data_IF_706421905381
#
_entry.id   IF_706421905381
#
_cell.length_a   1.000
_cell.length_b   1.000
_cell.length_c   1.000
_cell.angle_alpha   90.00
_cell.angle_beta   90.00
_cell.angle_gamma   90.00
#
_symmetry.space_group_name_H-M   'P 1'
#
loop_
_entity.id
_entity.type
_entity.pdbx_description
1 polymer ?
#
# COMPACT_ATOMS: atom_id res chain seq x y z
N UNK A 1 -25.26 -3.11 -74.00
CA UNK A 1 -25.37 -2.26 -72.58
C UNK A 1 -23.98 -1.62 -71.78
N UNK A 2 -23.76 -0.60 -71.95
CA UNK A 2 -22.62 0.03 -71.34
C UNK A 2 -22.40 -0.03 -69.81
N UNK A 3 -21.61 -0.90 -69.12
CA UNK A 3 -21.58 -0.41 -67.79
C UNK A 3 -20.91 1.19 -67.41
N UNK A 4 -21.80 1.75 -67.14
CA UNK A 4 -21.73 2.99 -67.06
C UNK A 4 -20.12 3.48 -65.67
N UNK A 5 -19.19 3.37 -66.01
CA UNK A 5 -18.03 3.62 -65.13
C UNK A 5 -18.22 4.47 -63.71
N UNK A 6 -18.72 5.93 -63.92
CA UNK A 6 -19.27 6.70 -62.49
C UNK A 6 -19.98 5.85 -61.65
N UNK A 7 -20.68 5.40 -61.66
CA UNK A 7 -21.49 4.33 -60.80
C UNK A 7 -20.64 3.49 -59.81
N UNK A 8 -19.40 2.87 -60.49
CA UNK A 8 -18.51 1.52 -59.89
C UNK A 8 -17.54 2.53 -58.86
N UNK A 9 -17.23 3.45 -59.76
CA UNK A 9 -16.63 5.04 -58.85
C UNK A 9 -17.37 4.98 -57.74
N UNK A 10 -18.16 6.14 -57.57
CA UNK A 10 -19.42 6.30 -56.38
C UNK A 10 -19.37 5.21 -55.37
N UNK A 11 -20.21 3.76 -56.06
CA UNK A 11 -20.34 2.82 -54.82
C UNK A 11 -18.89 2.56 -53.95
N UNK A 12 -17.72 2.27 -54.87
CA UNK A 12 -16.49 2.22 -54.24
C UNK A 12 -15.95 3.11 -53.09
N UNK A 13 -16.59 4.60 -53.41
CA UNK A 13 -16.03 5.38 -52.17
C UNK A 13 -17.23 5.63 -51.11
N UNK A 14 -18.51 5.19 -51.35
CA UNK A 14 -19.29 5.13 -50.33
C UNK A 14 -19.27 4.12 -49.66
N UNK A 15 -18.76 2.96 -49.86
CA UNK A 15 -18.35 1.55 -48.74
C UNK A 15 -17.11 2.07 -48.22
N UNK A 16 -16.19 3.06 -48.77
CA UNK A 16 -15.05 2.99 -48.16
C UNK A 16 -15.16 4.33 -47.16
N UNK A 17 -15.94 5.24 -46.98
CA UNK A 17 -16.35 6.07 -46.22
C UNK A 17 -16.61 5.47 -45.47
N UNK A 18 -18.12 4.46 -45.06
CA UNK A 18 -18.84 3.78 -44.10
C UNK A 18 -18.29 2.96 -43.56
N UNK A 19 -17.20 2.12 -44.00
CA UNK A 19 -15.98 1.38 -43.74
C UNK A 19 -15.36 1.97 -42.10
N UNK A 20 -14.56 3.73 -42.86
CA UNK A 20 -14.12 4.59 -41.62
C UNK A 20 -15.06 4.81 -41.02
N UNK A 21 -16.29 5.19 -41.09
CA UNK A 21 -16.90 5.81 -39.95
C UNK A 21 -17.88 4.56 -39.15
N UNK A 22 -17.87 3.08 -39.53
CA UNK A 22 -17.95 2.32 -38.74
C UNK A 22 -16.60 1.77 -37.67
N UNK A 23 -15.53 1.45 -38.66
CA UNK A 23 -14.26 1.64 -37.80
C UNK A 23 -14.03 2.74 -36.79
N UNK A 24 -14.63 4.03 -36.98
CA UNK A 24 -14.12 5.00 -36.03
C UNK A 24 -15.11 5.02 -34.75
N UNK A 25 -15.95 4.42 -34.97
CA UNK A 25 -17.58 3.85 -34.11
C UNK A 25 -17.08 2.96 -33.19
N UNK A 26 -16.84 2.02 -33.44
CA UNK A 26 -16.00 0.85 -32.93
C UNK A 26 -15.17 0.88 -32.10
N UNK A 27 -14.23 1.75 -32.71
CA UNK A 27 -13.05 2.08 -31.56
C UNK A 27 -13.22 3.20 -30.78
N UNK A 28 -14.05 4.15 -30.94
CA UNK A 28 -14.46 4.74 -29.84
C UNK A 28 -15.50 3.70 -28.69
N UNK A 29 -16.05 2.89 -29.47
CA UNK A 29 -16.90 1.79 -28.60
C UNK A 29 -15.35 1.33 -27.26
N UNK A 30 -14.85 0.39 -28.08
CA UNK A 30 -13.56 -0.13 -27.40
C UNK A 30 -12.98 0.37 -26.32
N UNK A 31 -12.70 1.78 -27.06
CA UNK A 31 -11.87 2.73 -25.73
C UNK A 31 -12.39 3.07 -24.98
N UNK A 32 -13.74 3.59 -24.86
CA UNK A 32 -14.75 3.85 -23.78
C UNK A 32 -14.84 2.46 -22.99
N UNK A 33 -15.27 1.03 -23.37
CA UNK A 33 -15.06 -0.16 -22.43
C UNK A 33 -13.10 -0.36 -21.93
N UNK A 34 -12.76 0.07 -22.56
CA UNK A 34 -11.26 -0.16 -21.68
C UNK A 34 -10.68 1.15 -20.91
N UNK A 35 -11.11 2.19 -21.32
CA UNK A 35 -10.69 3.39 -20.54
C UNK A 35 -11.74 4.27 -19.72
N UNK A 36 -13.00 3.40 -19.63
CA UNK A 36 -14.17 4.12 -18.91
C UNK A 36 -13.42 3.89 -17.31
N UNK A 37 -14.01 4.83 -16.01
CA UNK A 37 -14.06 4.32 -14.70
C UNK A 37 -14.33 3.14 -14.22
N UNK A 38 -15.50 2.53 -15.11
CA UNK A 38 -15.97 1.47 -14.93
C UNK A 38 -15.21 0.20 -15.74
N UNK A 39 -14.09 0.69 -16.63
CA UNK A 39 -13.92 0.13 -17.53
C UNK A 39 -12.77 -1.72 -16.98
N UNK A 40 -12.36 -2.30 -17.81
CA UNK A 40 -11.55 -3.42 -17.01
C UNK A 40 -10.16 -3.06 -17.02
N UNK A 41 -9.65 -2.33 -17.25
CA UNK A 41 -8.22 -1.87 -16.80
C UNK A 41 -8.13 -0.99 -15.35
N UNK A 42 -9.61 -0.35 -14.91
CA UNK A 42 -9.71 0.28 -13.28
C UNK A 42 -10.20 -1.07 -12.67
N UNK A 43 -10.81 -2.03 -13.24
CA UNK A 43 -10.98 -3.05 -12.23
C UNK A 43 -9.78 -4.03 -11.94
N UNK A 44 -8.83 -4.25 -13.10
CA UNK A 44 -7.50 -4.56 -12.75
C UNK A 44 -6.89 -3.74 -11.61
N UNK A 45 -6.62 -2.66 -11.95
CA UNK A 45 -5.97 -2.16 -10.91
C UNK A 45 -6.62 -1.83 -9.50
N UNK A 46 -8.05 -1.92 -8.85
CA UNK A 46 -8.74 -2.22 -7.92
C UNK A 46 -8.14 -3.45 -7.36
N UNK A 47 -8.21 -4.49 -8.63
CA UNK A 47 -8.36 -5.97 -7.56
C UNK A 47 -6.55 -6.29 -7.43
N UNK A 48 -5.83 -5.33 -8.05
CA UNK A 48 -4.22 -5.02 -7.27
C UNK A 48 -4.24 -4.40 -6.29
N UNK A 49 -4.54 -3.43 -5.69
CA UNK A 49 -4.92 -2.10 -4.93
C UNK A 49 -5.21 -3.43 -3.77
N UNK A 50 -6.34 -4.00 -3.68
CA UNK A 50 -7.24 -4.47 -2.81
C UNK A 50 -5.68 -6.07 -2.17
N UNK A 51 -5.14 -6.20 -3.35
CA UNK A 51 -4.16 -7.23 -2.79
C UNK A 51 -3.36 -6.57 -2.00
N UNK A 52 -2.69 -5.70 -2.39
CA UNK A 52 -1.76 -4.91 -1.89
C UNK A 52 -2.03 -4.34 -0.43
N UNK A 53 -3.32 -3.70 -0.19
CA UNK A 53 -3.98 -2.90 1.07
C UNK A 53 -4.02 -4.20 2.12
N UNK A 54 -4.52 -5.51 1.52
CA UNK A 54 -4.55 -6.80 2.54
C UNK A 54 -3.63 -6.92 2.97
N UNK A 55 -2.31 -7.31 2.20
CA UNK A 55 -0.73 -7.25 2.59
C UNK A 55 -0.35 -6.78 3.34
N UNK A 56 -0.89 -4.96 3.51
CA UNK A 56 -0.04 -4.23 4.47
C UNK A 56 -0.41 -4.45 5.53
N UNK A 57 -1.74 -4.76 5.77
CA UNK A 57 -2.76 -5.12 7.09
C UNK A 57 -2.17 -5.73 7.61
N UNK A 58 -2.24 -6.86 7.18
CA UNK A 58 -1.39 -7.94 8.04
C UNK A 58 -0.01 -8.34 8.39
N UNK A 59 1.22 -7.35 7.50
CA UNK A 59 2.48 -7.02 7.70
C UNK A 59 1.99 -6.14 8.92
N UNK A 60 1.39 -5.11 8.80
CA UNK A 60 0.83 -3.88 10.15
C UNK A 60 0.60 -4.82 11.37
N UNK A 61 -0.33 -5.88 11.31
CA UNK A 61 -0.64 -6.69 12.27
C UNK A 61 0.05 -7.28 13.26
N UNK A 62 0.88 -8.28 12.01
CA UNK A 62 2.31 -9.06 12.68
C UNK A 62 3.08 -8.09 13.87
N UNK A 63 3.25 -6.49 12.70
CA UNK A 63 4.42 -6.11 13.54
C UNK A 63 3.90 -5.73 14.79
N UNK A 64 2.66 -5.54 14.93
CA UNK A 64 1.88 -5.09 16.50
C UNK A 64 1.91 -6.13 17.36
N UNK A 65 1.72 -7.24 16.88
CA UNK A 65 1.79 -8.46 17.92
C UNK A 65 3.23 -8.50 18.63
N UNK A 66 4.38 -8.01 17.50
CA UNK A 66 5.67 -8.66 17.70
C UNK A 66 5.86 -7.19 18.50
N UNK A 67 5.62 -6.43 18.70
CA UNK A 67 6.03 -4.44 19.25
C UNK A 67 5.44 -5.10 20.80
N UNK A 68 4.20 -5.75 20.99
CA UNK A 68 3.13 -5.65 21.80
C UNK A 68 3.99 -6.86 22.91
N UNK A 69 4.38 -8.41 22.63
CA UNK A 69 5.45 -9.15 23.09
C UNK A 69 6.46 -8.07 23.58
N UNK A 70 7.45 -7.60 23.10
CA UNK A 70 7.97 -6.96 23.28
C UNK A 70 7.90 -6.09 23.76
N UNK A 71 7.27 -5.21 24.35
CA UNK A 71 6.92 -4.16 25.43
C UNK A 71 6.25 -5.48 26.84
N UNK A 72 5.76 -6.40 26.48
CA UNK A 72 5.25 -6.89 27.48
C UNK A 72 6.66 -7.94 28.11
N UNK A 73 7.30 -8.32 27.89
CA UNK A 73 8.19 -8.37 28.18
C UNK A 73 9.51 -7.51 28.52
N UNK A 74 9.49 -6.13 27.94
CA UNK A 74 9.69 -5.36 28.77
C UNK A 74 9.76 -4.87 29.88
N UNK A 75 8.27 -4.70 30.18
CA UNK A 75 7.02 -4.99 31.40
C UNK A 75 7.35 -5.55 32.48
N UNK A 76 7.65 -6.90 32.05
CA UNK A 76 7.57 -7.96 32.90
C UNK A 76 8.82 -8.63 33.30
N UNK A 77 10.32 -7.72 32.31
CA UNK A 77 11.91 -8.44 32.88
C UNK A 77 11.80 -7.27 34.29
N UNK A 78 10.97 -7.29 35.12
CA UNK A 78 11.21 -6.04 36.45
C UNK A 78 12.68 -5.91 36.87
N UNK A 79 13.80 -6.73 36.11
CA UNK A 79 14.94 -6.50 36.94
C UNK A 79 15.75 -5.23 35.78
N UNK A 80 15.65 -5.13 34.44
CA UNK A 80 15.88 -4.35 34.21
C UNK A 80 15.02 -2.71 34.34
N UNK A 81 13.81 -2.67 34.47
CA UNK A 81 13.26 -1.41 35.16
C UNK A 81 13.76 -1.39 36.34
N UNK A 82 14.09 -2.27 37.66
CA UNK A 82 14.76 -2.06 38.51
C UNK A 82 15.98 -1.53 38.51
N UNK A 83 16.58 -1.95 37.85
CA UNK A 83 18.04 -1.48 37.15
C UNK A 83 17.89 0.17 37.35
N UNK A 84 17.63 0.50 36.31
CA UNK A 84 17.30 1.96 35.57
C UNK A 84 16.59 2.97 36.44
N UNK A 85 15.53 2.50 37.28
CA UNK A 85 14.82 3.51 38.48
C UNK A 85 16.35 3.39 39.60
N UNK A 86 17.13 2.14 39.91
CA UNK A 86 17.95 2.31 40.72
C UNK A 86 19.09 3.45 39.88
N UNK A 87 19.61 3.44 39.09
CA UNK A 87 20.66 4.31 38.47
C UNK A 87 19.90 5.54 38.04
N UNK A 88 18.78 5.73 37.69
CA UNK A 88 18.25 7.25 37.02
C UNK A 88 17.30 7.98 38.31
N UNK A 89 16.67 7.51 38.84
CA UNK A 89 15.95 7.88 40.20
C UNK A 89 16.22 7.39 41.67
N UNK A 90 17.23 6.43 41.80
CA UNK A 90 17.63 6.59 43.20
C UNK A 90 16.81 5.68 43.70
N UNK A 91 15.88 4.46 42.96
CA UNK A 91 14.74 4.09 43.75
C UNK A 91 15.75 2.93 44.57
N UNK A 92 15.17 2.77 46.02
CA UNK A 92 15.42 1.66 46.92
C UNK A 92 14.57 1.06 47.46
N UNK A 93 14.44 -0.34 47.43
CA UNK A 93 13.03 -1.24 47.96
C UNK A 93 12.67 -0.64 49.61
N UNK A 94 11.85 -0.44 49.75
CA UNK A 94 11.78 -0.69 51.49
C UNK A 94 12.39 -2.21 52.23
N UNK A 95 13.32 -1.91 53.14
CA UNK A 95 14.13 -2.85 53.85
C UNK A 95 15.32 -2.71 53.65
N UNK A 96 15.95 -1.77 52.02
CA UNK A 96 17.27 -2.03 52.09
C UNK A 96 18.09 -0.74 52.33
N UNK A 97 19.46 -0.86 52.56
CA UNK A 97 20.28 0.24 53.16
C UNK A 97 21.12 0.57 51.98
N UNK A 98 21.23 1.98 52.08
CA UNK A 98 21.84 2.17 51.33
C UNK A 98 23.32 3.14 51.17
N UNK A 99 23.93 2.61 50.70
CA UNK A 99 25.60 3.07 51.49
C UNK A 99 26.03 3.92 50.15
N UNK A 100 26.52 5.43 50.28
CA UNK A 100 26.62 6.13 49.30
C UNK A 100 28.78 6.37 49.81
N UNK A 101 29.07 6.36 49.04
CA UNK A 101 31.04 6.11 49.11
C UNK A 101 31.16 7.31 48.76
N UNK A 102 31.40 8.31 49.75
CA UNK A 102 32.40 9.21 49.03
C UNK A 102 33.65 9.18 49.20
N UNK A 103 34.85 9.12 47.73
CA UNK A 103 36.10 9.14 47.78
C UNK A 103 36.52 10.57 48.35
N UNK A 104 36.90 10.16 49.23
CA UNK A 104 38.23 11.38 50.27
C UNK A 104 39.17 11.48 49.30
N UNK A 105 38.99 12.30 48.97
CA UNK A 105 40.15 13.08 48.04
C UNK A 105 41.79 13.66 48.69
N UNK A 106 41.84 12.97 50.18
CA UNK A 106 42.77 13.36 50.87
C UNK A 106 44.15 12.45 50.30
N UNK A 107 44.97 12.81 49.25
CA UNK A 107 46.19 12.46 49.93
C UNK A 107 46.76 14.07 49.56
#
# INVERSE_FOLDING_TARGET
>A
MAKNPGLQVQKRVMTRKRIYIIGGMTFVVVAFVLFSPYGVITRLNLASEIVGLEKTTTRMRATEDSLRKTAVRLQTDSTEIERLARERYGYVRPGEHVFIIKRDTTK
#
